data_IF_003149111463
#
_entry.id   IF_003149111463
#
_cell.length_a   1.000
_cell.length_b   1.000
_cell.length_c   1.000
_cell.angle_alpha   90.00
_cell.angle_beta   90.00
_cell.angle_gamma   90.00
#
_symmetry.space_group_name_H-M   'P 1'
#
loop_
_entity.id
_entity.type
_entity.pdbx_description
1 polymer ?
#
# COMPACT_ATOMS: atom_id res chain seq x y z
N UNK A 1 9.68 -1.69 -9.37
CA UNK A 1 10.05 -2.14 -8.32
C UNK A 1 8.63 -3.50 -7.85
N UNK A 2 7.66 -3.63 -8.07
CA UNK A 2 6.43 -4.33 -7.75
C UNK A 2 6.69 -5.35 -8.73
N UNK A 3 6.60 -5.22 -9.88
CA UNK A 3 7.03 -6.13 -11.13
C UNK A 3 8.29 -7.36 -10.30
N UNK A 4 9.35 -7.06 -10.37
CA UNK A 4 10.56 -7.19 -9.89
C UNK A 4 10.60 -8.13 -8.88
N UNK A 5 9.38 -7.82 -8.05
CA UNK A 5 9.18 -7.89 -6.34
C UNK A 5 8.20 -9.44 -6.05
N UNK A 6 7.44 -9.68 -7.33
CA UNK A 6 6.17 -10.63 -7.70
C UNK A 6 5.53 -9.88 -6.40
N UNK A 7 4.82 -8.79 -6.65
CA UNK A 7 3.89 -8.03 -5.80
C UNK A 7 2.40 -8.69 -6.41
N UNK A 8 1.90 -9.12 -5.16
CA UNK A 8 0.53 -9.76 -5.13
C UNK A 8 -0.53 -8.63 -5.52
N UNK A 9 -0.26 -7.56 -5.15
CA UNK A 9 -1.08 -6.21 -5.46
C UNK A 9 -0.11 -5.10 -5.08
N UNK A 10 -0.36 -3.86 -5.72
CA UNK A 10 0.31 -2.12 -5.50
C UNK A 10 -1.08 -1.64 -5.46
N UNK A 11 -0.65 -0.58 -5.37
CA UNK A 11 -1.72 0.73 -5.42
C UNK A 11 -0.93 1.69 -5.08
N UNK A 12 -1.73 2.78 -5.54
CA UNK A 12 -0.85 4.31 -6.28
C UNK A 12 -1.87 5.30 -4.94
N UNK A 13 -1.10 6.01 -4.03
CA UNK A 13 -1.39 6.67 -3.64
C UNK A 13 -1.16 8.29 -3.98
N UNK A 14 -1.89 8.74 -4.56
CA UNK A 14 -1.71 10.31 -5.58
C UNK A 14 -1.62 11.26 -4.13
N UNK A 15 -0.94 12.31 -4.39
CA UNK A 15 -0.16 13.28 -3.72
C UNK A 15 0.34 12.98 -1.88
N UNK A 16 0.71 11.71 -1.86
CA UNK A 16 1.49 11.17 -0.39
C UNK A 16 2.58 11.56 -0.39
N UNK A 17 3.40 12.04 0.44
CA UNK A 17 4.55 12.33 0.67
C UNK A 17 5.32 11.22 1.05
N UNK A 18 7.00 11.14 1.32
CA UNK A 18 7.90 10.47 1.26
C UNK A 18 7.45 9.80 2.35
N UNK A 19 6.86 10.36 3.40
CA UNK A 19 6.17 9.46 5.16
C UNK A 19 4.79 9.33 4.17
N UNK A 20 4.66 8.36 4.22
CA UNK A 20 3.04 7.71 2.96
C UNK A 20 2.32 7.66 4.87
N UNK A 21 2.92 6.72 5.44
CA UNK A 21 1.67 6.26 6.48
C UNK A 21 1.69 7.62 7.58
N UNK A 22 2.29 8.63 7.59
CA UNK A 22 1.85 10.30 8.18
C UNK A 22 0.93 10.90 6.99
N UNK A 23 1.38 10.82 5.89
CA UNK A 23 -0.05 11.53 5.30
C UNK A 23 -1.23 10.86 4.73
N UNK A 24 -1.07 9.80 4.81
CA UNK A 24 -2.32 8.86 4.30
C UNK A 24 -2.39 7.75 5.07
N UNK A 25 -2.73 7.43 6.33
CA UNK A 25 -2.50 6.62 7.32
C UNK A 25 -3.79 5.56 6.85
N UNK A 26 -4.92 6.10 6.40
CA UNK A 26 -6.04 5.34 5.98
C UNK A 26 -5.71 4.18 4.59
N UNK A 27 -5.06 4.83 3.89
CA UNK A 27 -4.59 4.24 2.41
C UNK A 27 -3.23 2.66 2.70
N UNK A 28 -2.47 3.19 3.72
CA UNK A 28 -1.59 2.05 4.46
C UNK A 28 -2.35 0.76 5.06
N UNK A 29 -3.17 1.22 6.16
CA UNK A 29 -4.10 0.23 7.36
C UNK A 29 -5.15 -0.41 6.15
N UNK A 30 -5.73 0.13 5.00
CA UNK A 30 -6.66 -0.63 4.31
C UNK A 30 -5.60 -1.80 3.48
N UNK A 31 -4.49 -1.42 2.64
CA UNK A 31 -3.71 -2.04 2.17
C UNK A 31 -2.89 -3.37 3.15
N UNK A 32 -3.14 -2.98 4.13
CA UNK A 32 -2.60 -4.05 5.05
C UNK A 32 -3.73 -5.23 5.89
N UNK A 33 -4.91 -4.47 5.96
CA UNK A 33 -6.35 -4.98 6.40
C UNK A 33 -6.52 -6.12 4.73
N UNK A 34 -6.34 -5.62 3.56
CA UNK A 34 -6.21 -6.47 2.58
C UNK A 34 -5.60 -7.27 2.59
N UNK A 35 -4.23 -6.79 2.28
CA UNK A 35 -3.36 -8.21 2.18
C UNK A 35 -3.51 -9.17 3.22
N UNK A 36 -4.20 -8.83 4.96
CA UNK A 36 -3.75 -9.74 5.88
C UNK A 36 -5.58 -10.88 5.31
N UNK A 37 -6.10 -11.03 4.64
CA UNK A 37 -7.67 -11.38 4.35
C UNK A 37 -7.57 -12.02 3.14
N UNK A 38 -6.49 -11.70 2.42
CA UNK A 38 -6.33 -12.03 1.03
C UNK A 38 -5.90 -13.53 1.32
N UNK A 39 -5.84 -14.81 1.06
CA UNK A 39 -5.31 -15.90 1.22
C UNK A 39 -4.48 -15.87 -0.13
#
# INVERSE_FOLDING_TARGET
>A
MAERADARATVTVKGASHAVPVSHPDAVTHLIERAATSR
#
